data_IF_800314589776
#
_entry.id   IF_800314589776
#
_cell.length_a   1.000
_cell.length_b   1.000
_cell.length_c   1.000
_cell.angle_alpha   90.00
_cell.angle_beta   90.00
_cell.angle_gamma   90.00
#
_symmetry.space_group_name_H-M   'P 1'
#
loop_
_entity.id
_entity.type
_entity.pdbx_description
1 polymer ?
#
# COMPACT_ATOMS: atom_id res chain seq x y z
N UNK A 1 -68.20 24.68 -38.91
CA UNK A 1 -66.64 24.63 -38.35
C UNK A 1 -66.23 24.84 -39.04
N UNK A 2 -65.10 26.04 -39.01
CA UNK A 2 -64.08 26.26 -40.07
C UNK A 2 -63.22 25.28 -39.55
N UNK A 3 -62.44 24.31 -40.61
CA UNK A 3 -61.30 24.05 -40.99
C UNK A 3 -60.45 24.98 -40.73
N UNK A 4 -59.54 25.07 -40.06
CA UNK A 4 -58.19 26.22 -39.86
C UNK A 4 -57.26 25.32 -40.54
N UNK A 5 -56.88 25.49 -42.12
CA UNK A 5 -55.89 24.89 -42.40
C UNK A 5 -54.21 25.28 -41.91
N UNK A 6 -53.70 24.28 -41.40
CA UNK A 6 -51.89 24.46 -41.22
C UNK A 6 -51.64 25.16 -42.34
N UNK A 7 -51.09 26.08 -42.12
CA UNK A 7 -49.63 27.48 -42.94
C UNK A 7 -48.67 26.72 -42.76
N UNK A 8 -48.30 26.87 -44.17
CA UNK A 8 -46.94 26.11 -44.36
C UNK A 8 -45.65 27.36 -43.68
N UNK A 9 -45.69 27.99 -43.02
CA UNK A 9 -45.13 28.87 -41.81
C UNK A 9 -45.16 28.04 -40.11
N UNK A 10 -46.23 27.78 -40.37
CA UNK A 10 -46.50 27.09 -38.57
C UNK A 10 -45.65 25.63 -38.88
N UNK A 11 -45.97 24.74 -40.34
CA UNK A 11 -45.27 23.71 -40.47
C UNK A 11 -43.76 23.64 -40.20
N UNK A 12 -42.83 24.85 -41.03
CA UNK A 12 -41.46 25.01 -40.92
C UNK A 12 -41.14 25.46 -39.40
N UNK A 13 -42.07 26.04 -38.92
CA UNK A 13 -41.58 26.32 -37.11
C UNK A 13 -41.56 25.48 -36.12
N UNK A 14 -42.50 24.25 -36.61
CA UNK A 14 -42.42 22.91 -35.77
C UNK A 14 -41.57 22.39 -36.26
N UNK A 15 -41.05 21.86 -37.12
CA UNK A 15 -39.87 21.27 -38.39
C UNK A 15 -38.35 21.91 -37.47
N UNK A 16 -38.27 23.22 -37.30
CA UNK A 16 -36.94 24.00 -36.58
C UNK A 16 -36.92 23.87 -35.16
N UNK A 17 -37.95 23.77 -34.37
CA UNK A 17 -38.06 23.29 -33.20
C UNK A 17 -37.88 22.15 -32.58
N UNK A 18 -38.57 21.03 -33.34
CA UNK A 18 -37.99 19.85 -33.88
C UNK A 18 -36.37 19.57 -33.86
N UNK A 19 -35.83 19.81 -34.73
CA UNK A 19 -34.72 19.76 -34.96
C UNK A 19 -33.77 20.56 -33.95
N UNK A 20 -33.94 21.56 -33.62
CA UNK A 20 -33.25 21.93 -32.05
C UNK A 20 -33.48 21.21 -30.94
N UNK A 21 -34.61 20.97 -30.87
CA UNK A 21 -34.41 19.57 -29.70
C UNK A 21 -33.88 18.42 -29.97
N UNK A 22 -33.58 17.88 -30.98
CA UNK A 22 -33.43 16.67 -31.68
C UNK A 22 -31.74 16.61 -31.38
N UNK A 23 -31.64 17.87 -31.53
CA UNK A 23 -29.95 18.68 -31.60
C UNK A 23 -29.41 18.60 -29.86
N UNK A 24 -29.85 19.04 -29.39
CA UNK A 24 -30.13 19.35 -27.39
C UNK A 24 -30.12 18.09 -27.25
N UNK A 25 -31.09 17.17 -27.39
CA UNK A 25 -31.28 15.87 -27.00
C UNK A 25 -29.91 14.39 -27.04
N UNK A 26 -29.73 14.53 -28.76
CA UNK A 26 -28.23 14.42 -28.74
C UNK A 26 -26.82 14.66 -28.29
N UNK A 27 -27.02 15.77 -28.06
CA UNK A 27 -25.87 16.47 -27.39
C UNK A 27 -25.85 16.29 -25.86
N UNK A 28 -26.49 16.14 -25.44
CA UNK A 28 -27.09 15.81 -23.75
C UNK A 28 -26.95 14.38 -23.73
N UNK A 29 -27.12 13.39 -24.44
CA UNK A 29 -27.00 12.27 -24.15
C UNK A 29 -25.59 11.83 -24.44
N UNK A 30 -24.68 12.43 -25.41
CA UNK A 30 -23.37 12.35 -25.69
C UNK A 30 -22.62 12.96 -24.69
N UNK A 31 -22.85 14.17 -24.05
CA UNK A 31 -21.88 14.07 -23.06
C UNK A 31 -22.93 13.32 -20.90
N UNK A 32 -23.85 12.88 -21.04
CA UNK A 32 -24.19 11.89 -20.04
C UNK A 32 -23.06 10.23 -20.25
N UNK A 33 -23.12 10.33 -21.52
CA UNK A 33 -22.14 8.87 -21.71
C UNK A 33 -21.09 9.25 -21.04
N UNK A 34 -20.10 10.65 -21.54
CA UNK A 34 -18.66 10.54 -20.85
C UNK A 34 -18.70 10.76 -19.99
N UNK A 35 -19.98 11.46 -19.41
CA UNK A 35 -19.22 11.53 -17.29
C UNK A 35 -19.69 10.15 -17.07
N UNK A 36 -20.85 8.89 -17.46
CA UNK A 36 -20.80 8.17 -16.91
C UNK A 36 -19.25 7.08 -17.21
N UNK A 37 -18.70 7.44 -18.20
CA UNK A 37 -17.62 6.22 -18.19
C UNK A 37 -16.29 7.10 -17.58
N UNK A 38 -16.29 8.52 -17.54
CA UNK A 38 -15.11 8.94 -16.66
C UNK A 38 -15.38 8.82 -15.19
N UNK A 39 -16.29 8.89 -14.81
CA UNK A 39 -17.22 8.56 -12.79
C UNK A 39 -17.14 6.88 -13.03
N UNK A 40 -16.77 5.81 -13.70
CA UNK A 40 -16.62 4.34 -14.14
C UNK A 40 -15.14 4.68 -13.29
N UNK A 41 -14.48 5.38 -14.50
CA UNK A 41 -12.23 4.99 -14.29
C UNK A 41 -12.04 5.36 -13.08
N UNK A 42 -13.02 6.72 -12.62
CA UNK A 42 -12.63 7.34 -11.06
C UNK A 42 -12.85 6.12 -10.09
N UNK A 43 -14.39 6.12 -10.14
CA UNK A 43 -14.57 4.74 -9.25
C UNK A 43 -13.36 3.77 -8.61
N UNK A 44 -12.96 2.97 -10.17
CA UNK A 44 -12.03 1.87 -10.04
C UNK A 44 -11.07 2.40 -9.80
N UNK A 45 -10.15 3.33 -9.84
CA UNK A 45 -9.02 4.47 -9.66
C UNK A 45 -9.20 4.28 -7.73
N UNK A 46 -10.31 4.89 -7.41
CA UNK A 46 -10.35 5.89 -6.29
C UNK A 46 -10.55 3.94 -5.45
N UNK A 47 -11.31 2.83 -5.85
CA UNK A 47 -11.50 1.47 -4.64
C UNK A 47 -10.53 0.84 -5.16
N UNK A 48 -9.03 0.92 -5.95
CA UNK A 48 -7.69 0.68 -6.31
C UNK A 48 -7.31 1.22 -4.93
N UNK A 49 -7.01 2.06 -5.24
CA UNK A 49 -6.48 3.13 -3.76
C UNK A 49 -6.89 2.78 -2.53
N UNK A 50 -7.94 2.83 -2.13
CA UNK A 50 -8.44 2.62 -1.01
C UNK A 50 -8.11 1.21 -0.46
N UNK A 51 -8.02 0.17 -1.53
CA UNK A 51 -8.06 -1.68 -1.37
C UNK A 51 -6.04 -1.72 -0.91
N UNK A 52 -5.16 -0.98 -1.57
CA UNK A 52 -4.47 -0.55 -1.24
C UNK A 52 -3.49 -0.04 -0.10
N UNK A 53 -3.81 1.33 0.38
CA UNK A 53 -4.23 1.30 1.49
C UNK A 53 -4.47 0.61 2.59
N UNK A 54 -5.60 0.51 2.71
CA UNK A 54 -6.11 -1.12 3.82
C UNK A 54 -5.11 -1.89 3.78
N UNK A 55 -4.83 -2.76 2.84
CA UNK A 55 -3.96 -3.61 2.75
C UNK A 55 -2.49 -2.99 3.73
N UNK A 56 -2.22 -2.25 2.92
CA UNK A 56 -0.65 -1.58 3.88
C UNK A 56 -1.38 -1.37 5.41
N UNK A 57 -2.33 -0.62 5.74
CA UNK A 57 -2.59 -0.20 7.44
C UNK A 57 -2.83 -1.79 8.31
N UNK A 58 -3.70 -2.44 7.61
CA UNK A 58 -3.62 -4.30 8.27
C UNK A 58 -2.32 -4.83 8.35
N UNK A 59 -1.15 -4.77 7.12
CA UNK A 59 0.00 -5.16 7.75
C UNK A 59 0.92 -4.62 8.88
N UNK A 60 0.97 -3.59 8.68
CA UNK A 60 1.62 -2.29 9.35
C UNK A 60 1.11 -1.82 10.77
N UNK A 61 -0.01 -2.33 11.17
CA UNK A 61 -0.70 -2.08 12.36
C UNK A 61 -0.48 -2.88 13.05
N UNK A 62 -0.08 -4.74 12.75
CA UNK A 62 0.22 -5.62 13.68
C UNK A 62 1.49 -5.79 13.78
N UNK A 63 2.61 -4.79 13.01
CA UNK A 63 3.96 -4.08 13.38
C UNK A 63 4.36 -4.60 15.32
N UNK A 64 5.35 -5.69 15.55
CA UNK A 64 5.83 -5.67 16.65
C UNK A 64 7.09 -5.75 17.14
N UNK A 65 7.30 -5.49 18.30
CA UNK A 65 8.46 -5.53 18.63
C UNK A 65 8.65 -6.44 19.75
N UNK A 66 9.61 -7.15 20.14
CA UNK A 66 9.69 -7.82 21.39
C UNK A 66 9.94 -7.72 22.64
N UNK A 67 9.95 -7.59 23.40
CA UNK A 67 10.49 -6.67 24.91
C UNK A 67 11.69 -7.42 25.06
N UNK A 68 11.79 -8.43 25.02
CA UNK A 68 13.50 -9.63 25.08
C UNK A 68 14.19 -8.87 24.82
N UNK A 69 15.55 -7.97 25.41
CA UNK A 69 16.41 -7.99 24.61
C UNK A 69 17.59 -8.74 23.73
N UNK A 70 17.17 -9.95 24.01
CA UNK A 70 18.54 -11.50 23.50
C UNK A 70 17.57 -11.63 21.78
N UNK A 71 16.33 -11.22 21.91
CA UNK A 71 15.47 -11.62 20.90
C UNK A 71 15.82 -10.28 19.56
N UNK A 72 16.83 -11.59 18.58
CA UNK A 72 17.54 -10.80 17.14
C UNK A 72 16.01 -11.28 16.27
N UNK A 73 15.06 -12.17 16.63
CA UNK A 73 14.08 -12.23 15.36
C UNK A 73 13.10 -10.99 15.58
N UNK A 74 12.92 -10.39 16.50
CA UNK A 74 12.38 -8.87 16.60
C UNK A 74 12.58 -7.75 16.16
N UNK A 75 12.11 -7.17 14.65
CA UNK A 75 12.66 -5.94 14.82
C UNK A 75 12.29 -5.06 13.82
N UNK A 76 12.38 -3.38 13.68
CA UNK A 76 11.83 -2.75 12.87
C UNK A 76 12.71 -1.89 12.36
N UNK A 77 12.89 -1.61 10.99
CA UNK A 77 13.81 -0.76 10.07
C UNK A 77 13.23 -0.39 9.27
N UNK A 78 13.37 1.26 8.90
CA UNK A 78 13.03 1.63 7.25
C UNK A 78 14.01 2.85 7.50
N UNK A 79 14.36 3.09 6.07
CA UNK A 79 14.97 4.25 4.99
C UNK A 79 16.24 3.46 4.30
N UNK A 80 17.36 4.49 4.33
CA UNK A 80 18.38 4.19 3.35
C UNK A 80 19.39 3.43 3.34
N UNK A 81 19.29 2.22 4.72
CA UNK A 81 20.39 1.49 4.67
C UNK A 81 19.89 0.29 4.60
N UNK A 82 18.75 -0.18 3.80
CA UNK A 82 18.48 -1.61 4.08
C UNK A 82 18.43 -2.22 3.17
N UNK A 83 18.13 -2.07 1.07
CA UNK A 83 18.84 -2.60 0.34
C UNK A 83 20.33 -2.21 0.16
N UNK A 84 20.64 -3.44 -0.17
CA UNK A 84 22.35 -4.12 -0.81
C UNK A 84 22.31 -3.05 -1.82
N UNK A 85 22.15 -1.86 -2.04
CA UNK A 85 23.00 -1.08 -2.85
C UNK A 85 24.36 -1.38 -3.23
N UNK A 86 24.42 -1.52 -4.54
CA UNK A 86 25.94 -1.63 -4.76
C UNK A 86 26.64 -0.28 -4.75
N UNK A 87 27.84 -0.39 -4.21
CA UNK A 87 28.44 1.00 -4.01
C UNK A 87 28.46 1.92 -5.15
N UNK A 88 27.77 2.94 -4.79
CA UNK A 88 27.39 4.32 -6.09
C UNK A 88 26.24 4.34 -6.69
N UNK A 89 25.32 3.79 -5.96
CA UNK A 89 23.45 4.50 -5.78
C UNK A 89 22.83 4.83 -5.12
N UNK A 90 22.21 6.11 -5.37
CA UNK A 90 21.55 6.40 -3.95
C UNK A 90 20.47 5.55 -3.34
N UNK A 91 21.06 5.88 -2.18
CA UNK A 91 20.02 4.86 -1.72
C UNK A 91 18.25 5.34 -1.36
N UNK A 92 17.63 4.20 -1.63
CA UNK A 92 16.20 4.74 -1.81
C UNK A 92 15.41 4.42 -1.04
N UNK A 93 14.73 5.48 0.02
CA UNK A 93 14.26 5.27 0.85
C UNK A 93 12.69 4.48 1.12
N UNK A 94 12.68 3.64 -0.01
CA UNK A 94 11.78 3.31 -0.50
C UNK A 94 11.04 1.72 0.45
N UNK A 95 12.46 1.38 1.22
CA UNK A 95 12.05 -0.04 2.04
C UNK A 95 11.87 0.08 3.35
N UNK A 96 11.13 -0.76 3.54
CA UNK A 96 10.62 -1.04 4.69
C UNK A 96 10.39 -2.17 5.91
N UNK A 97 11.25 -2.76 6.48
CA UNK A 97 11.34 -4.00 6.63
C UNK A 97 11.12 -4.19 8.66
N UNK A 98 9.82 -5.64 8.79
CA UNK A 98 9.44 -5.45 10.05
C UNK A 98 8.88 -6.54 10.35
N UNK A 99 9.24 -6.73 12.09
CA UNK A 99 8.22 -8.06 11.89
C UNK A 99 6.90 -7.80 12.94
N UNK A 100 5.97 -8.41 12.56
CA UNK A 100 4.60 -8.44 12.66
C UNK A 100 3.92 -9.96 13.54
N UNK A 101 2.94 -9.34 14.42
CA UNK A 101 2.18 -10.88 14.88
C UNK A 101 1.63 -11.32 13.40
N UNK A 102 1.75 -12.74 13.31
CA UNK A 102 1.54 -13.38 12.13
C UNK A 102 -0.05 -12.74 12.28
N UNK A 103 -0.65 -12.65 10.92
CA UNK A 103 -2.49 -12.83 10.53
C UNK A 103 -2.89 -14.22 10.76
N UNK A 104 -4.26 -14.21 11.36
CA UNK A 104 -4.86 -15.19 11.77
C UNK A 104 -4.43 -16.46 10.59
N UNK A 105 -4.17 -17.33 11.09
CA UNK A 105 -4.09 -18.66 10.55
C UNK A 105 -5.35 -18.97 9.36
N UNK A 106 -5.31 -19.19 8.44
CA UNK A 106 -6.22 -19.19 7.54
C UNK A 106 -6.80 -20.29 8.02
N UNK A 107 -8.13 -20.53 7.84
CA UNK A 107 -9.10 -21.05 8.09
C UNK A 107 -9.20 -22.58 7.02
N UNK A 108 -8.73 -22.40 6.09
CA UNK A 108 -8.08 -23.49 5.31
C UNK A 108 -7.54 -24.45 5.97
N UNK A 109 -6.02 -23.93 6.43
CA UNK A 109 -5.22 -24.93 7.45
C UNK A 109 -6.00 -25.12 8.28
N UNK A 110 -6.76 -24.34 9.23
CA UNK A 110 -7.75 -25.29 10.64
C UNK A 110 -8.44 -25.74 10.02
N UNK A 111 -9.11 -26.04 9.06
CA UNK A 111 -10.07 -27.06 8.31
C UNK A 111 -9.50 -28.44 7.68
N UNK A 112 -8.16 -28.32 7.10
CA UNK A 112 -7.78 -28.95 6.48
C UNK A 112 -7.78 -30.31 7.80
N UNK A 113 -8.01 -31.72 7.06
CA UNK A 113 -7.44 -32.96 7.58
C UNK A 113 -6.19 -33.55 7.23
N UNK A 114 -5.26 -32.92 6.47
CA UNK A 114 -4.18 -33.09 6.06
C UNK A 114 -3.16 -33.26 7.11
N UNK A 115 -1.66 -34.33 6.90
CA UNK A 115 -1.02 -34.90 7.91
C UNK A 115 0.10 -32.94 8.25
N UNK A 116 0.82 -32.84 9.02
CA UNK A 116 1.65 -31.56 10.07
C UNK A 116 2.57 -31.34 8.17
N UNK A 117 3.24 -32.47 8.08
CA UNK A 117 3.84 -32.52 6.83
C UNK A 117 3.47 -32.03 5.70
N UNK A 118 2.05 -32.34 5.11
CA UNK A 118 1.53 -31.91 4.23
C UNK A 118 1.27 -30.35 4.27
N UNK A 119 0.72 -30.12 4.89
CA UNK A 119 0.45 -28.36 5.25
C UNK A 119 1.82 -27.56 5.23
N UNK A 120 2.44 -28.11 5.97
CA UNK A 120 3.71 -27.56 5.60
C UNK A 120 4.57 -27.11 4.19
N UNK A 121 4.23 -28.26 3.82
CA UNK A 121 4.84 -28.02 2.08
C UNK A 121 3.73 -27.54 1.30
N UNK A 122 2.21 -26.90 1.65
CA UNK A 122 1.67 -26.79 0.82
C UNK A 122 1.21 -25.13 1.60
N UNK A 123 1.65 -24.93 2.60
CA UNK A 123 1.31 -23.66 3.05
C UNK A 123 2.60 -22.92 3.36
N UNK A 124 3.37 -23.67 4.28
CA UNK A 124 4.65 -23.18 4.44
C UNK A 124 4.33 -23.43 6.59
N UNK A 125 5.75 -23.03 7.28
CA UNK A 125 5.16 -23.27 8.90
C UNK A 125 4.27 -22.37 9.14
N UNK A 126 2.75 -22.28 10.14
CA UNK A 126 2.40 -21.27 10.11
C UNK A 126 2.09 -20.92 11.71
N UNK A 127 2.40 -19.68 11.80
CA UNK A 127 2.49 -19.16 13.40
C UNK A 127 3.43 -18.34 13.68
N UNK A 128 3.35 -18.06 14.67
CA UNK A 128 4.79 -17.11 15.38
C UNK A 128 4.79 -15.65 14.64
N UNK A 129 6.20 -15.03 14.74
CA UNK A 129 6.50 -13.70 13.98
C UNK A 129 6.83 -13.60 12.46
N UNK A 130 5.80 -13.13 11.98
CA UNK A 130 6.19 -13.07 10.56
C UNK A 130 7.03 -11.73 10.27
N UNK A 131 7.83 -11.58 9.20
CA UNK A 131 8.76 -10.77 8.70
C UNK A 131 7.83 -10.56 7.40
N UNK A 132 8.27 -8.88 7.26
CA UNK A 132 7.63 -8.17 6.16
C UNK A 132 8.29 -7.30 5.70
N UNK A 133 8.67 -7.02 4.52
CA UNK A 133 9.55 -6.03 3.91
C UNK A 133 8.20 -5.94 2.44
N UNK A 134 8.71 -4.41 2.45
CA UNK A 134 7.96 -3.31 1.34
C UNK A 134 9.22 -2.78 1.13
N UNK A 135 9.33 -2.81 -0.70
CA UNK A 135 10.25 -2.13 -1.33
C UNK A 135 9.97 -2.46 -2.63
N UNK A 136 10.24 -0.79 -3.27
CA UNK A 136 10.80 -1.14 -5.29
C UNK A 136 11.01 -2.30 -5.40
N UNK A 137 12.35 -2.72 -4.93
CA UNK A 137 13.43 -3.82 -5.05
C UNK A 137 12.88 -5.12 -5.25
N UNK A 138 12.99 -6.30 -6.16
CA UNK A 138 12.32 -7.19 -5.53
C UNK A 138 14.05 -7.94 -5.11
N UNK A 139 13.62 -9.06 -3.74
CA UNK A 139 14.75 -9.72 -3.46
C UNK A 139 15.01 -10.88 -4.60
N UNK A 140 16.20 -11.22 -4.85
CA UNK A 140 16.51 -12.65 -5.38
C UNK A 140 16.48 -12.24 -7.09
N UNK A 141 16.32 -13.40 -7.56
CA UNK A 141 15.56 -13.80 -8.96
C UNK A 141 14.16 -13.02 -8.90
N UNK A 142 13.72 -12.32 -9.48
CA UNK A 142 12.07 -11.81 -9.42
C UNK A 142 11.23 -12.61 -9.55
N UNK A 143 10.45 -13.03 -9.80
CA UNK A 143 9.07 -14.09 -10.29
C UNK A 143 8.80 -13.26 -11.50
N UNK A 144 9.23 -13.58 -12.53
CA UNK A 144 9.04 -12.57 -13.89
C UNK A 144 10.23 -11.28 -14.00
N UNK A 145 11.20 -11.73 -15.04
CA UNK A 145 12.05 -10.27 -15.27
C UNK A 145 11.20 -9.04 -15.40
N UNK A 146 10.15 -8.54 -15.71
CA UNK A 146 9.59 -7.44 -16.16
C UNK A 146 8.77 -7.29 -15.28
N UNK A 147 8.17 -7.99 -14.21
CA UNK A 147 7.52 -7.12 -12.89
C UNK A 147 8.14 -6.11 -12.60
N UNK A 148 7.20 -4.77 -12.44
CA UNK A 148 7.46 -3.53 -11.62
C UNK A 148 6.15 -3.12 -10.53
N UNK A 149 6.86 -2.54 -9.88
CA UNK A 149 5.66 -1.79 -8.64
C UNK A 149 6.26 -2.11 -7.40
N UNK A 150 5.39 -2.11 -6.20
CA UNK A 150 5.78 -2.23 -5.18
C UNK A 150 5.99 -3.74 -4.36
N UNK A 151 6.77 -4.13 -3.99
CA UNK A 151 6.59 -5.90 -3.41
C UNK A 151 6.92 -6.07 -2.12
N UNK A 152 5.80 -6.86 -1.77
CA UNK A 152 5.68 -7.54 -0.25
C UNK A 152 6.17 -8.68 -0.34
N UNK A 153 7.68 -9.12 0.69
CA UNK A 153 7.80 -9.88 0.89
C UNK A 153 7.42 -10.35 2.31
N UNK A 154 7.23 -11.43 2.69
CA UNK A 154 6.78 -12.07 4.06
C UNK A 154 7.71 -13.23 4.18
N UNK A 155 7.92 -13.82 5.62
CA UNK A 155 8.95 -14.70 5.65
C UNK A 155 8.29 -15.06 7.26
N UNK A 156 7.57 -16.33 7.15
CA UNK A 156 7.09 -16.90 8.83
C UNK A 156 7.49 -18.22 9.03
N UNK A 157 8.11 -18.78 10.02
CA UNK A 157 9.00 -18.15 11.33
C UNK A 157 9.76 -16.68 10.48
N UNK A 158 9.84 -15.40 11.19
CA UNK A 158 10.83 -14.52 10.97
C UNK A 158 12.27 -15.23 11.59
N UNK A 159 13.64 -15.33 10.67
CA UNK A 159 14.68 -15.89 11.62
C UNK A 159 15.69 -14.99 11.23
N UNK A 160 15.60 -12.94 11.26
CA UNK A 160 16.48 -12.26 11.48
C UNK A 160 17.47 -11.90 10.49
N UNK A 161 16.91 -12.69 9.41
CA UNK A 161 18.11 -12.11 8.03
C UNK A 161 16.73 -11.94 6.87
N UNK A 162 16.47 -10.23 6.84
CA UNK A 162 15.70 -9.86 6.00
C UNK A 162 16.59 -10.18 4.37
N UNK A 163 17.66 -10.61 3.99
CA UNK A 163 18.09 -10.72 3.18
C UNK A 163 18.31 -11.69 2.27
N UNK A 164 17.57 -12.93 3.02
CA UNK A 164 16.88 -14.09 2.17
C UNK A 164 16.07 -14.69 2.92
N UNK A 165 15.38 -15.74 1.83
CA UNK A 165 14.53 -16.38 2.28
C UNK A 165 13.08 -15.61 1.64
N UNK A 166 11.71 -16.03 2.32
CA UNK A 166 10.41 -15.23 2.18
C UNK A 166 9.87 -15.95 0.95
N UNK A 167 8.76 -15.19 1.13
CA UNK A 167 7.45 -15.15 -0.24
C UNK A 167 7.34 -13.83 -0.73
N UNK A 168 8.06 -13.84 -2.14
CA UNK A 168 7.57 -12.23 -2.12
C UNK A 168 6.14 -12.21 -3.69
N UNK A 169 5.55 -11.52 -3.26
CA UNK A 169 4.23 -10.83 -3.91
C UNK A 169 4.19 -10.06 -4.89
N UNK A 170 4.10 -9.06 -5.84
CA UNK A 170 3.37 -8.06 -6.62
C UNK A 170 2.29 -7.33 -5.58
N UNK A 171 2.41 -6.61 -4.71
CA UNK A 171 1.33 -5.50 -3.96
C UNK A 171 0.06 -4.84 -4.41
N UNK A 172 1.79 -3.52 -5.47
CA UNK A 172 0.80 -2.98 -6.41
C UNK A 172 1.81 -2.55 -7.53
N UNK A 173 1.44 -3.07 -9.34
CA UNK A 173 2.60 -3.25 -9.87
C UNK A 173 2.46 -1.49 -10.39
N UNK A 174 1.56 -0.62 -10.13
CA UNK A 174 2.01 1.24 -10.54
C UNK A 174 2.36 1.85 -9.99
N UNK A 175 3.06 1.30 -8.52
CA UNK A 175 3.91 1.95 -8.14
C UNK A 175 5.06 2.35 -8.39
N UNK A 176 5.13 4.01 -8.64
CA UNK A 176 6.58 3.84 -9.09
C UNK A 176 7.29 4.54 -8.01
N UNK A 177 7.12 5.06 -7.41
CA UNK A 177 7.68 5.90 -6.12
C UNK A 177 6.87 5.53 -4.44
N UNK A 178 7.81 5.33 -3.58
CA UNK A 178 7.48 5.14 -2.01
C UNK A 178 8.04 5.76 -1.63
N UNK A 179 7.87 6.00 -0.24
CA UNK A 179 8.93 6.44 0.92
C UNK A 179 8.17 6.26 2.63
N UNK A 180 8.54 6.43 3.09
CA UNK A 180 8.33 6.31 4.62
C UNK A 180 9.30 7.50 5.52
N UNK A 181 8.29 7.92 6.44
CA UNK A 181 8.74 8.90 7.91
C UNK A 181 8.23 8.07 9.35
N UNK A 182 8.60 8.42 9.83
CA UNK A 182 8.56 7.62 11.43
C UNK A 182 8.27 8.88 12.40
N UNK A 183 7.14 8.71 12.88
CA UNK A 183 6.92 9.49 14.12
C UNK A 183 7.65 9.21 15.47
N UNK A 184 8.46 9.41 15.83
CA UNK A 184 9.31 9.45 17.45
C UNK A 184 8.50 9.96 18.50
N UNK A 185 7.32 10.67 18.52
CA UNK A 185 6.37 11.52 19.33
C UNK A 185 6.37 12.97 19.30
N UNK A 186 7.62 13.65 19.01
CA UNK A 186 8.13 15.27 18.80
C UNK A 186 7.83 15.62 17.03
N UNK A 187 8.92 14.55 16.14
CA UNK A 187 9.08 14.65 14.97
C UNK A 187 9.15 13.50 13.81
N UNK A 188 8.66 13.73 13.16
CA UNK A 188 9.17 12.72 11.64
C UNK A 188 10.40 12.82 10.67
N UNK A 189 10.97 11.62 11.43
CA UNK A 189 12.49 10.87 10.96
C UNK A 189 12.24 10.15 9.66
N UNK A 190 13.22 10.24 8.93
CA UNK A 190 13.15 9.83 7.48
C UNK A 190 13.77 8.30 7.51
N UNK A 191 14.67 7.70 8.82
CA UNK A 191 15.03 6.71 9.37
C UNK A 191 14.67 6.07 10.27
N UNK A 192 14.45 4.86 10.65
CA UNK A 192 14.24 4.16 11.89
C UNK A 192 15.10 2.61 12.07
N UNK A 193 15.63 2.37 13.25
CA UNK A 193 16.23 1.50 13.23
C UNK A 193 16.53 0.48 14.39
N UNK A 194 15.32 -0.53 15.32
CA UNK A 194 15.52 -0.34 16.27
C UNK A 194 16.63 -1.42 16.30
N UNK A 195 17.29 -2.15 15.94
CA UNK A 195 18.63 -3.26 15.82
C UNK A 195 19.78 -2.11 16.21
N UNK A 196 20.18 -0.90 15.97
CA UNK A 196 21.11 0.27 16.18
C UNK A 196 20.46 0.66 17.64
N UNK A 197 19.47 0.43 18.40
CA UNK A 197 19.17 1.37 19.46
C UNK A 197 19.20 0.77 20.65
N UNK A 198 19.76 1.19 21.79
CA UNK A 198 20.36 0.68 23.03
C UNK A 198 18.73 0.05 23.94
N UNK A 199 17.24 0.96 23.49
CA UNK A 199 16.25 0.82 23.91
C UNK A 199 15.26 0.63 22.59
N UNK A 200 15.27 -0.79 21.79
CA UNK A 200 14.72 -1.03 20.78
C UNK A 200 12.83 -0.53 20.88
N UNK A 201 12.40 0.85 20.56
CA UNK A 201 10.75 0.97 20.21
C UNK A 201 10.50 1.01 19.32
N UNK A 202 9.49 0.83 18.52
CA UNK A 202 8.32 0.87 17.68
C UNK A 202 8.04 2.58 17.17
N UNK A 203 8.34 3.11 16.08
CA UNK A 203 7.54 4.41 15.96
C UNK A 203 5.95 4.51 16.61
N UNK A 204 5.73 5.62 16.78
CA UNK A 204 3.84 5.65 17.35
C UNK A 204 3.10 5.53 15.99
N UNK A 205 3.90 6.24 14.78
CA UNK A 205 2.97 6.38 13.24
C UNK A 205 3.92 6.59 12.06
N UNK A 206 3.76 6.14 11.29
CA UNK A 206 4.57 5.67 9.90
C UNK A 206 3.50 6.90 9.13
N UNK A 207 4.08 8.03 8.10
CA UNK A 207 3.41 8.45 6.90
C UNK A 207 4.27 7.40 5.67
N UNK A 208 3.15 7.62 4.93
CA UNK A 208 3.64 6.99 3.59
C UNK A 208 3.25 7.80 2.73
N UNK A 209 4.58 8.00 1.93
CA UNK A 209 3.83 9.05 0.43
C UNK A 209 4.47 8.28 -0.53
N UNK A 210 3.36 8.09 -1.50
CA UNK A 210 3.32 6.82 -2.40
C UNK A 210 3.18 7.76 -4.07
N UNK A 211 3.59 7.62 -5.20
CA UNK A 211 3.20 7.89 -6.27
C UNK A 211 2.87 6.51 -7.18
N UNK A 212 2.15 6.54 -8.39
CA UNK A 212 1.86 5.32 -9.15
C UNK A 212 1.87 6.49 -10.66
N UNK A 213 2.90 5.32 -11.55
CA UNK A 213 3.01 5.41 -12.59
C UNK A 213 2.19 6.68 -13.73
N UNK A 214 0.92 6.53 -13.15
CA UNK A 214 -0.10 6.97 -14.33
C UNK A 214 -0.66 8.68 -13.48
N UNK A 215 -0.44 8.32 -12.16
CA UNK A 215 -0.67 9.56 -11.65
C UNK A 215 0.47 10.76 -11.41
N UNK A 216 -0.24 11.83 -11.54
CA UNK A 216 0.44 13.56 -11.26
C UNK A 216 0.75 14.12 -9.93
N UNK A 217 -0.22 13.53 -9.00
CA UNK A 217 0.19 14.13 -7.25
C UNK A 217 0.27 12.36 -6.75
N UNK A 218 1.34 13.34 -5.34
CA UNK A 218 1.84 11.94 -4.59
C UNK A 218 0.21 11.96 -4.05
N UNK A 219 0.49 10.50 -3.44
CA UNK A 219 -0.91 10.43 -1.77
C UNK A 219 -0.07 10.08 -0.82
N UNK A 220 -0.31 10.69 -0.14
CA UNK A 220 -0.05 10.20 1.54
C UNK A 220 -0.81 9.58 2.03
N UNK A 221 -0.62 9.39 2.91
CA UNK A 221 -1.76 8.49 4.66
C UNK A 221 -0.79 8.47 5.65
N UNK A 222 -1.22 8.32 6.75
CA UNK A 222 -0.82 8.20 8.34
C UNK A 222 -1.28 6.75 8.91
N UNK A 223 -0.41 5.67 9.19
CA UNK A 223 -1.02 4.44 9.56
C UNK A 223 -0.19 5.21 11.36
N UNK A 224 -1.08 4.25 12.39
CA UNK A 224 -0.80 4.28 13.24
C UNK A 224 -0.38 2.70 14.09
N UNK A 225 0.68 2.80 14.65
CA UNK A 225 1.12 1.19 15.02
C UNK A 225 0.46 1.08 16.89
N UNK A 226 0.05 0.48 17.17
CA UNK A 226 -0.46 0.16 18.12
C UNK A 226 -0.24 -0.25 18.91
N UNK A 227 0.91 -1.46 18.68
CA UNK A 227 1.99 -1.82 19.59
C UNK A 227 3.14 -1.00 19.90
N UNK A 228 2.93 0.28 19.42
CA UNK A 228 4.37 1.71 20.31
C UNK A 228 3.88 2.27 21.62
N UNK A 229 4.94 2.23 22.09
CA UNK A 229 4.03 2.91 23.62
C UNK A 229 4.70 4.47 23.56
N UNK A 230 5.34 4.83 22.15
CA UNK A 230 6.01 6.15 22.02
C UNK A 230 4.80 7.22 21.83
N UNK A 231 5.16 8.12 22.89
CA UNK A 231 3.99 9.16 22.44
C UNK A 231 4.49 10.54 23.00
N UNK A 232 3.79 12.06 22.72
CA UNK A 232 4.57 12.91 23.18
C UNK A 232 4.74 13.20 24.44
N UNK A 233 4.33 12.92 25.02
CA UNK A 233 5.19 12.59 26.49
C UNK A 233 5.93 11.51 26.95
N UNK A 234 6.47 10.76 26.11
CA UNK A 234 7.33 10.00 25.90
C UNK A 234 7.89 9.65 24.82
N UNK A 235 8.63 10.36 24.38
CA UNK A 235 9.35 10.19 22.81
C UNK A 235 10.23 9.69 22.80
N UNK A 236 10.70 8.76 21.87
CA UNK A 236 12.30 8.47 21.02
C UNK A 236 13.42 9.93 21.12
N UNK A 237 14.23 9.69 21.85
CA UNK A 237 15.22 10.62 22.01
C UNK A 237 16.50 10.00 21.14
N UNK A 238 16.56 9.85 19.50
CA UNK A 238 17.24 8.93 18.78
C UNK A 238 18.49 10.41 18.59
N UNK A 239 19.25 10.36 19.26
CA UNK A 239 20.43 11.43 19.87
C UNK A 239 21.51 10.69 20.68
N UNK A 240 21.53 9.96 21.83
CA UNK A 240 22.60 9.78 22.29
C UNK A 240 23.41 8.62 21.61
N UNK A 241 24.08 8.52 20.30
CA UNK A 241 25.03 8.40 20.05
C UNK A 241 26.94 8.55 20.49
N UNK A 242 27.21 7.84 22.02
CA UNK A 242 28.36 8.53 22.32
C UNK A 242 29.11 8.74 21.21
N UNK A 243 29.53 9.63 21.94
CA UNK A 243 31.61 9.96 20.80
C UNK A 243 32.32 9.33 21.47
#
# INVERSE_FOLDING_TARGET
MMRRGITLLELMVVLLCMAIILGASTTMVATAIQHTNHAKESRVAYTREALFEDRLRSILENAYLSSEATDTASYFRGGTDLSQSTAGQAQDPSDLVFTALSPRIPSEVIASNDDFETLNDTYGPEGGLTEYELGLTPIGDSPGDSATGLYLRHQTPADGDYTQGGYQTVLDPDIESISYEFYNGTDWETTWDTQADNTPRLPSAIRITYRRTNDNADHTFVVRLIHSDVTPENPVTTGDTNQ
#
